data_IF_126013666121
#
_entry.id   IF_126013666121
#
_cell.length_a   1.000
_cell.length_b   1.000
_cell.length_c   1.000
_cell.angle_alpha   90.00
_cell.angle_beta   90.00
_cell.angle_gamma   90.00
#
_symmetry.space_group_name_H-M   'P 1'
#
loop_
_entity.id
_entity.type
_entity.pdbx_description
1 polymer ?
#
# COMPACT_ATOMS: atom_id res chain seq x y z
N UNK A 1 -13.72 8.97 -6.28
CA UNK A 1 -14.61 8.72 -6.82
C UNK A 1 -15.05 7.62 -7.98
N UNK A 2 -15.96 6.80 -8.73
CA UNK A 2 -16.28 6.11 -9.43
C UNK A 2 -14.93 5.83 -10.53
N UNK A 3 -14.64 7.19 -10.77
CA UNK A 3 -14.15 7.53 -12.03
C UNK A 3 -12.62 6.59 -11.82
N UNK A 4 -11.57 6.50 -10.82
CA UNK A 4 -10.64 5.72 -10.39
C UNK A 4 -10.96 4.55 -10.40
N UNK A 5 -11.96 4.06 -10.22
CA UNK A 5 -12.18 2.50 -10.25
C UNK A 5 -12.67 1.86 -11.68
N UNK A 6 -11.33 1.35 -12.56
CA UNK A 6 -11.59 0.70 -13.66
C UNK A 6 -11.08 -1.04 -13.55
N UNK A 7 -11.31 -1.10 -14.61
CA UNK A 7 -10.79 -2.25 -15.18
C UNK A 7 -9.06 -2.24 -15.46
N UNK A 8 -8.37 -3.24 -14.95
CA UNK A 8 -6.87 -3.00 -14.95
C UNK A 8 -6.70 -4.34 -15.58
N UNK A 9 -7.51 -5.30 -16.49
CA UNK A 9 -6.73 -6.47 -17.03
C UNK A 9 -5.36 -6.05 -17.92
N UNK A 10 -5.61 -4.68 -17.98
CA UNK A 10 -4.24 -4.93 -19.31
C UNK A 10 -2.79 -4.30 -18.53
N UNK A 11 -2.83 -4.39 -17.16
CA UNK A 11 -1.72 -4.31 -16.59
C UNK A 11 -1.54 -5.74 -15.62
N UNK A 12 -0.21 -6.21 -16.98
CA UNK A 12 -0.07 -7.83 -16.64
C UNK A 12 0.79 -7.82 -15.46
N UNK A 13 0.87 -9.22 -14.48
CA UNK A 13 1.82 -9.55 -13.71
C UNK A 13 3.12 -9.34 -14.25
N UNK A 14 3.85 -9.25 -13.55
CA UNK A 14 5.64 -8.94 -14.23
C UNK A 14 5.89 -8.11 -15.42
N UNK A 15 5.20 -7.73 -16.16
CA UNK A 15 5.09 -6.47 -17.17
C UNK A 15 6.03 -5.49 -16.51
N UNK A 16 7.42 -5.34 -17.68
CA UNK A 16 8.45 -4.48 -17.54
C UNK A 16 8.36 -3.05 -17.96
N UNK A 17 7.12 -2.35 -18.28
CA UNK A 17 6.67 -1.13 -18.57
C UNK A 17 6.52 -0.38 -17.19
N UNK A 18 5.86 -1.76 -15.99
CA UNK A 18 5.93 -1.22 -14.53
C UNK A 18 6.93 -1.24 -13.57
N UNK A 19 7.16 -0.86 -12.97
CA UNK A 19 7.71 -1.21 -11.62
C UNK A 19 6.46 -1.67 -10.69
N UNK A 20 6.64 -2.80 -10.09
CA UNK A 20 5.61 -3.52 -8.78
C UNK A 20 6.21 -3.38 -7.61
N UNK A 21 5.05 -2.39 -6.79
CA UNK A 21 5.70 -1.85 -5.46
C UNK A 21 4.83 -2.78 -4.55
N UNK A 22 4.66 -2.63 -2.96
CA UNK A 22 3.55 -3.19 -2.21
C UNK A 22 3.75 -2.31 -0.90
N UNK A 23 2.76 -2.02 -0.25
CA UNK A 23 2.46 -1.83 1.08
C UNK A 23 1.51 -2.22 1.77
N UNK A 24 2.60 -2.68 3.18
CA UNK A 24 1.92 -3.63 4.53
C UNK A 24 1.73 -2.29 5.61
N UNK A 25 0.14 -2.88 5.66
CA UNK A 25 -0.07 -2.01 7.51
C UNK A 25 -0.53 -3.30 7.99
N UNK A 26 -0.10 -3.51 9.22
CA UNK A 26 -0.14 -4.98 10.06
C UNK A 26 -0.76 -4.21 10.96
N UNK A 27 -2.10 -4.83 11.45
CA UNK A 27 -2.94 -4.80 12.93
C UNK A 27 -2.96 -5.58 13.56
N UNK A 28 -2.26 -5.57 15.07
CA UNK A 28 -2.26 -7.03 16.12
C UNK A 28 -3.16 -7.40 16.16
N UNK A 29 -4.77 -6.98 16.34
CA UNK A 29 -6.05 -7.62 16.48
C UNK A 29 -7.29 -6.94 15.65
N UNK A 30 -6.59 -5.75 14.55
CA UNK A 30 -7.65 -5.39 13.76
C UNK A 30 -6.72 -5.79 11.94
N UNK A 31 -7.15 -5.63 11.02
CA UNK A 31 -6.79 -5.72 9.78
C UNK A 31 -5.33 -5.65 9.34
N UNK A 32 -4.81 -6.88 8.70
CA UNK A 32 -3.55 -6.71 7.94
C UNK A 32 -4.29 -6.77 6.94
N UNK A 33 -3.86 -5.69 6.27
CA UNK A 33 -3.61 -5.05 4.80
C UNK A 33 -2.33 -5.01 3.69
N UNK A 34 -2.20 -5.85 2.63
CA UNK A 34 -1.02 -5.94 1.90
C UNK A 34 -1.80 -5.70 0.49
N UNK A 35 -1.13 -4.20 -0.34
CA UNK A 35 -2.10 -3.67 -1.32
C UNK A 35 -0.71 -3.61 -2.67
N UNK A 36 -0.54 -4.36 -3.43
CA UNK A 36 0.03 -4.60 -4.75
C UNK A 36 -0.35 -3.30 -5.81
N UNK A 37 0.61 -2.71 -6.15
CA UNK A 37 0.69 -1.68 -7.14
C UNK A 37 1.16 -1.85 -7.88
N UNK A 38 1.47 -1.40 -9.29
CA UNK A 38 1.87 -1.25 -10.54
C UNK A 38 2.25 0.29 -10.68
N UNK A 39 3.14 0.95 -11.11
CA UNK A 39 3.66 2.48 -11.15
C UNK A 39 4.79 2.51 -12.30
N UNK A 40 4.16 3.81 -13.76
CA UNK A 40 5.10 4.11 -14.44
C UNK A 40 6.05 5.07 -14.14
N UNK A 41 6.18 5.50 -12.90
CA UNK A 41 6.38 6.87 -12.11
C UNK A 41 6.05 8.12 -12.13
N UNK A 42 4.59 8.21 -13.21
CA UNK A 42 3.89 9.27 -12.93
C UNK A 42 2.72 8.48 -12.23
N UNK A 43 1.76 7.66 -12.74
CA UNK A 43 0.98 7.52 -12.06
C UNK A 43 0.38 5.82 -11.23
N UNK A 44 -0.17 5.32 -10.71
CA UNK A 44 0.37 4.53 -9.75
C UNK A 44 -1.43 3.80 -9.95
N UNK A 45 -1.21 2.49 -10.21
CA UNK A 45 -2.51 1.22 -10.43
C UNK A 45 -2.38 0.54 -9.29
N UNK A 46 -3.49 0.54 -8.54
CA UNK A 46 -3.71 -0.31 -7.09
C UNK A 46 -4.48 -1.62 -7.95
N UNK A 47 -3.69 -2.93 -7.73
CA UNK A 47 -3.73 -4.63 -8.95
C UNK A 47 -4.59 -5.32 -8.22
N UNK A 48 -3.72 -5.70 -6.55
CA UNK A 48 -4.05 -6.75 -6.33
C UNK A 48 -4.48 -5.98 -4.63
N UNK A 49 -4.43 -6.79 -4.07
CA UNK A 49 -5.00 -6.89 -2.70
C UNK A 49 -5.10 -8.12 -1.87
N UNK A 50 -4.60 -8.58 -0.74
CA UNK A 50 -4.89 -9.10 0.62
C UNK A 50 -5.32 -8.43 1.78
N UNK A 51 -6.50 -9.22 2.43
CA UNK A 51 -7.12 -8.25 3.75
C UNK A 51 -7.20 -9.70 4.47
N UNK A 52 -6.81 -9.51 5.83
CA UNK A 52 -6.79 -10.51 6.69
C UNK A 52 -7.15 -9.96 8.26
N UNK A 53 -8.01 -11.02 8.83
CA UNK A 53 -8.36 -10.50 10.54
C UNK A 53 -7.91 -11.55 11.16
N UNK A 54 -6.80 -11.46 12.16
CA UNK A 54 -6.51 -12.71 13.34
C UNK A 54 -5.86 -14.04 12.42
N UNK A 55 -5.03 -13.24 11.78
CA UNK A 55 -4.01 -14.73 10.91
C UNK A 55 -2.43 -14.09 11.65
N UNK A 56 -2.23 -15.60 11.27
CA UNK A 56 -0.83 -15.87 12.07
C UNK A 56 -0.11 -15.22 10.67
N UNK A 57 1.41 -15.38 11.49
CA UNK A 57 2.68 -14.60 10.95
C UNK A 57 2.86 -15.31 9.77
N UNK A 58 2.94 -16.90 10.03
CA UNK A 58 2.86 -18.16 8.48
C UNK A 58 1.90 -17.77 7.57
N UNK A 59 1.00 -17.55 7.76
CA UNK A 59 -0.26 -17.46 6.93
C UNK A 59 -0.15 -15.98 5.83
N UNK A 60 0.07 -14.99 7.00
CA UNK A 60 0.30 -13.75 6.13
C UNK A 60 1.41 -13.64 5.44
N UNK A 61 2.80 -14.54 5.64
CA UNK A 61 4.40 -14.78 4.95
C UNK A 61 3.48 -15.35 3.49
N UNK A 62 2.87 -16.37 3.44
CA UNK A 62 2.31 -17.71 2.57
C UNK A 62 1.82 -16.21 1.27
N UNK A 63 1.11 -15.61 2.28
CA UNK A 63 0.18 -14.71 1.20
C UNK A 63 0.89 -13.42 0.31
N UNK A 64 1.64 -12.89 1.00
CA UNK A 64 2.73 -12.52 0.91
C UNK A 64 3.78 -12.45 -0.56
N UNK A 65 4.01 -14.20 -0.20
CA UNK A 65 4.90 -14.88 -0.81
C UNK A 65 4.45 -15.23 -2.26
N UNK A 66 3.12 -15.72 -2.23
CA UNK A 66 2.51 -15.35 -3.15
C UNK A 66 2.15 -14.26 -4.52
N UNK A 67 1.85 -13.35 -4.01
CA UNK A 67 1.84 -12.19 -4.48
C UNK A 67 2.92 -11.60 -5.02
N UNK A 68 4.12 -11.92 -4.14
CA UNK A 68 5.59 -11.60 -4.79
C UNK A 68 5.49 -12.37 -6.10
N UNK A 69 5.18 -13.88 -5.79
CA UNK A 69 5.86 -14.67 -6.81
C UNK A 69 5.06 -13.96 -8.25
N UNK A 70 3.79 -13.92 -8.17
CA UNK A 70 2.49 -13.57 -8.96
C UNK A 70 3.41 -12.41 -9.60
N UNK A 71 3.27 -10.85 -9.03
CA UNK A 71 3.07 -9.72 -9.40
C UNK A 71 5.22 -9.19 -9.80
N UNK A 72 5.99 -10.07 -9.18
CA UNK A 72 7.20 -10.17 -9.48
C UNK A 72 7.55 -8.49 -8.52
N UNK A 73 7.20 -8.39 -7.25
CA UNK A 73 7.30 -7.20 -6.24
C UNK A 73 8.67 -6.56 -6.21
N UNK A 74 9.13 -5.44 -7.03
CA UNK A 74 10.30 -4.75 -6.44
C UNK A 74 10.69 -4.30 -4.93
N UNK A 75 9.93 -3.90 -4.45
CA UNK A 75 9.61 -3.08 -2.56
C UNK A 75 8.50 -3.28 -2.19
N UNK A 76 8.90 -3.85 -0.68
CA UNK A 76 7.47 -4.00 0.04
C UNK A 76 7.74 -3.01 0.98
N UNK A 77 7.19 -2.21 1.35
CA UNK A 77 7.15 -0.75 2.48
C UNK A 77 5.82 -1.10 3.54
N UNK A 78 6.67 -1.42 4.59
CA UNK A 78 6.38 -1.93 6.13
C UNK A 78 6.25 -1.16 7.09
N UNK A 79 5.05 -0.64 8.22
CA UNK A 79 5.19 0.22 9.41
C UNK A 79 6.72 -0.38 10.09
N UNK A 80 7.15 1.05 10.09
CA UNK A 80 8.52 0.43 11.06
C UNK A 80 8.35 0.51 12.33
N UNK A 81 6.87 0.72 12.74
CA UNK A 81 6.90 -0.34 14.57
C UNK A 81 6.61 -1.58 13.66
N UNK A 82 6.46 -2.56 12.82
CA UNK A 82 6.51 -3.79 13.15
C UNK A 82 7.73 -4.66 12.53
N UNK A 83 8.78 -4.39 13.39
CA UNK A 83 9.79 -4.76 13.31
C UNK A 83 10.35 -6.35 13.63
N UNK A 84 9.52 -6.64 14.75
CA UNK A 84 9.38 -8.25 14.51
C UNK A 84 8.87 -9.05 13.51
N UNK A 85 7.51 -8.95 13.27
CA UNK A 85 7.52 -9.43 11.84
C UNK A 85 8.23 -9.19 10.59
N UNK A 86 8.67 -7.78 10.39
CA UNK A 86 9.93 -7.74 9.59
C UNK A 86 10.94 -8.75 10.15
N UNK A 87 11.15 -9.09 10.43
CA UNK A 87 12.23 -9.84 10.71
C UNK A 87 12.08 -10.93 10.85
N UNK A 88 10.82 -11.50 11.23
CA UNK A 88 10.28 -13.09 11.03
C UNK A 88 10.45 -13.06 9.55
N UNK A 89 9.55 -12.45 8.52
CA UNK A 89 9.49 -12.31 7.34
C UNK A 89 10.94 -12.81 6.49
N UNK A 90 11.61 -11.50 7.07
CA UNK A 90 13.30 -12.01 6.81
C UNK A 90 14.23 -13.29 6.45
N UNK A 91 13.75 -13.62 7.94
CA UNK A 91 14.69 -14.74 8.68
C UNK A 91 14.10 -16.29 7.92
N UNK A 92 12.61 -16.24 8.40
CA UNK A 92 11.92 -17.26 8.21
C UNK A 92 11.57 -17.59 6.52
N UNK A 93 11.28 -16.74 6.17
CA UNK A 93 10.43 -16.57 4.40
C UNK A 93 11.05 -16.18 3.11
N UNK A 94 12.37 -15.49 3.69
CA UNK A 94 13.16 -14.89 2.78
C UNK A 94 12.35 -13.44 2.18
N UNK A 95 11.59 -12.94 2.98
CA UNK A 95 10.23 -11.61 2.02
C UNK A 95 11.57 -10.06 2.57
N UNK A 96 11.96 -9.62 2.05
CA UNK A 96 12.69 -8.32 2.72
C UNK A 96 11.65 -7.09 2.52
N UNK A 97 11.45 -6.66 3.59
CA UNK A 97 10.66 -5.50 3.76
C UNK A 97 11.41 -4.22 3.74
N UNK A 98 11.19 -3.23 3.53
CA UNK A 98 11.59 -1.55 3.84
C UNK A 98 10.78 -0.75 4.87
N UNK A 99 11.24 -0.06 5.58
CA UNK A 99 10.61 0.62 6.46
C UNK A 99 9.85 1.67 5.80
N UNK A 100 8.69 1.85 5.75
CA UNK A 100 7.12 2.99 5.24
C UNK A 100 8.32 4.55 5.76
N UNK A 101 8.33 5.53 5.32
CA UNK A 101 8.16 6.82 5.76
C UNK A 101 6.38 7.25 6.45
N UNK A 102 6.51 7.63 7.53
CA UNK A 102 5.62 8.10 8.67
C UNK A 102 5.00 8.98 8.35
N UNK A 103 5.52 9.94 7.68
CA UNK A 103 4.60 11.31 7.68
C UNK A 103 3.36 11.26 7.12
N UNK A 104 2.29 10.82 8.51
CA UNK A 104 1.11 11.09 8.01
C UNK A 104 0.31 12.29 7.06
N UNK A 105 0.67 13.54 7.38
CA UNK A 105 0.06 14.69 6.76
C UNK A 105 0.54 14.82 4.99
N UNK A 106 1.91 14.42 5.14
CA UNK A 106 2.79 14.70 3.49
C UNK A 106 2.13 13.58 2.54
N UNK A 107 2.14 12.16 3.23
CA UNK A 107 1.53 11.05 2.83
C UNK A 107 0.29 11.17 2.38
N UNK A 108 -0.21 11.64 3.22
CA UNK A 108 -1.50 11.78 2.70
C UNK A 108 -2.06 12.81 1.20
N UNK A 109 -1.30 13.77 1.91
CA UNK A 109 -1.17 15.21 0.73
C UNK A 109 -0.77 14.46 -0.41
N UNK A 110 0.71 13.55 -0.53
CA UNK A 110 1.05 13.00 -1.70
C UNK A 110 -0.40 11.82 -2.42
N UNK A 111 -0.92 10.93 -1.45
CA UNK A 111 -2.05 9.97 -2.25
C UNK A 111 -3.36 10.89 -2.55
N UNK A 112 -3.88 12.64 -2.27
CA UNK A 112 -4.85 13.48 -2.56
C UNK A 112 -4.49 13.65 -3.89
N UNK A 113 -2.93 14.42 -4.17
CA UNK A 113 -2.62 14.64 -5.28
C UNK A 113 -2.97 14.26 -6.52
N UNK A 114 -2.49 12.54 -6.25
CA UNK A 114 -2.54 11.72 -7.02
C UNK A 114 -4.26 11.73 -7.49
N UNK A 115 -4.66 11.25 -6.34
CA UNK A 115 -6.01 11.31 -6.90
C UNK A 115 -7.31 12.49 -7.79
N UNK A 116 -6.60 13.46 -7.32
CA UNK A 116 -7.28 14.74 -7.63
C UNK A 116 -6.44 14.94 -8.87
N UNK A 117 -5.78 14.45 -9.68
CA UNK A 117 -4.91 14.05 -10.99
C UNK A 117 -5.02 13.37 -12.12
N UNK A 118 -5.95 12.23 -11.35
CA UNK A 118 -6.36 10.83 -11.90
C UNK A 118 -5.41 9.81 -12.03
N UNK A 119 -4.09 10.08 -11.49
CA UNK A 119 -3.23 9.35 -11.63
C UNK A 119 -3.23 8.22 -10.61
N UNK A 120 -4.10 7.42 -9.48
CA UNK A 120 -4.21 7.02 -8.94
C UNK A 120 -5.43 5.99 -9.37
N UNK A 121 -5.71 4.83 -9.79
CA UNK A 121 -6.32 4.31 -10.53
C UNK A 121 -6.46 2.77 -9.78
N UNK A 122 -7.66 2.32 -9.28
CA UNK A 122 -8.04 0.75 -8.64
C UNK A 122 -8.64 -0.09 -9.80
N UNK A 123 -8.23 -1.28 -9.74
CA UNK A 123 -8.47 -2.16 -10.45
C UNK A 123 -10.09 -2.83 -9.30
N UNK A 124 -11.29 -2.64 -10.47
CA UNK A 124 -12.41 -3.00 -10.09
C UNK A 124 -12.80 -4.21 -9.42
N UNK A 125 -12.01 -5.31 -9.88
CA UNK A 125 -12.67 -6.54 -10.13
C UNK A 125 -11.41 -7.20 -8.63
N UNK A 126 -10.71 -6.44 -8.10
CA UNK A 126 -9.52 -6.84 -7.42
C UNK A 126 -9.57 -6.28 -5.78
N UNK A 127 -9.70 -4.97 -6.17
CA UNK A 127 -9.09 -4.10 -5.25
C UNK A 127 -10.66 -3.17 -4.29
N UNK A 128 -11.50 -3.90 -4.04
CA UNK A 128 -12.81 -3.06 -3.26
C UNK A 128 -12.88 -3.02 -2.33
N UNK A 129 -12.35 -3.60 -1.40
CA UNK A 129 -11.42 -3.22 -0.03
C UNK A 129 -10.75 -1.94 0.33
N UNK A 130 -10.18 -1.58 -0.24
CA UNK A 130 -9.15 -0.83 -0.30
C UNK A 130 -9.48 0.61 -1.02
N UNK A 131 -10.26 0.59 -2.21
CA UNK A 131 -11.46 1.47 -2.68
C UNK A 131 -12.08 1.96 -1.64
N UNK A 132 -13.05 1.18 -0.90
CA UNK A 132 -13.81 1.29 -0.32
C UNK A 132 -13.22 2.14 1.16
N UNK A 133 -12.16 1.68 1.52
CA UNK A 133 -11.39 2.67 3.01
C UNK A 133 -10.79 3.81 2.52
N UNK A 134 -10.33 4.07 0.94
CA UNK A 134 -9.99 5.08 0.51
C UNK A 134 -11.23 6.22 0.83
N UNK A 135 -11.73 5.82 -0.11
CA UNK A 135 -13.25 6.30 -0.15
C UNK A 135 -14.33 7.20 1.74
N UNK A 136 -13.57 6.14 2.42
CA UNK A 136 -14.50 6.61 3.67
C UNK A 136 -13.31 7.10 4.49
N UNK A 137 -12.00 7.28 4.16
CA UNK A 137 -11.24 7.55 4.79
C UNK A 137 -11.18 9.34 5.00
N UNK A 138 -11.38 9.68 6.33
CA UNK A 138 -11.76 11.10 7.14
C UNK A 138 -10.89 11.57 8.16
N UNK A 139 -10.60 13.08 8.26
CA UNK A 139 -9.97 13.20 9.44
C UNK A 139 -10.71 13.58 10.41
N UNK A 140 -10.26 13.61 11.47
CA UNK A 140 -10.85 13.80 12.87
C UNK A 140 -11.35 15.36 13.02
N UNK A 141 -12.39 16.02 13.60
CA UNK A 141 -12.76 17.11 13.44
C UNK A 141 -12.86 17.64 14.44
N UNK A 142 -13.00 16.83 15.81
CA UNK A 142 -12.32 17.63 17.08
C UNK A 142 -10.88 17.55 17.72
N UNK A 143 -10.28 17.78 16.76
CA UNK A 143 -8.80 17.80 17.47
C UNK A 143 -8.07 18.81 17.16
N UNK A 144 -7.37 19.81 17.94
CA UNK A 144 -6.52 20.96 17.46
C UNK A 144 -5.39 20.85 16.21
N UNK A 145 -4.57 19.42 16.41
CA UNK A 145 -4.10 18.93 15.02
C UNK A 145 -5.04 18.03 14.72
N UNK A 146 -5.62 17.93 13.17
CA UNK A 146 -5.98 17.15 12.73
C UNK A 146 -5.39 15.80 12.13
N UNK A 147 -6.06 14.99 12.60
CA UNK A 147 -5.66 13.63 12.53
C UNK A 147 -6.65 12.75 11.97
N UNK A 148 -6.20 11.48 10.63
CA UNK A 148 -7.24 10.89 10.12
C UNK A 148 -7.50 10.02 11.49
N UNK A 149 -9.13 9.46 11.33
CA UNK A 149 -9.79 8.94 12.21
C UNK A 149 -9.57 7.45 12.23
N UNK A 150 -8.44 6.77 13.26
CA UNK A 150 -8.33 4.98 13.22
C UNK A 150 -9.64 4.12 13.40
N UNK A 151 -10.01 4.06 12.02
CA UNK A 151 -11.06 2.78 12.42
C UNK A 151 -10.60 1.70 11.09
N UNK A 152 -12.19 0.99 10.56
CA UNK A 152 -11.35 0.26 9.72
C UNK A 152 -11.33 0.67 8.22
N UNK A 153 -11.60 2.02 7.78
CA UNK A 153 -10.63 2.41 6.79
C UNK A 153 -9.02 2.73 6.97
N UNK A 154 -8.75 2.71 7.83
CA UNK A 154 -7.13 3.12 8.39
C UNK A 154 -6.15 2.57 7.37
N UNK A 155 -6.94 0.93 7.76
CA UNK A 155 -5.16 0.04 7.59
C UNK A 155 -4.74 0.57 6.03
N UNK A 156 -5.55 -0.48 4.91
CA UNK A 156 -6.05 0.01 3.78
C UNK A 156 -4.94 1.55 3.23
N UNK A 157 -5.88 2.51 3.98
CA UNK A 157 -5.37 3.65 3.60
C UNK A 157 -3.91 3.86 3.45
N UNK A 158 -3.61 3.83 4.76
CA UNK A 158 -2.07 3.40 5.77
C UNK A 158 -1.39 2.53 4.76
N UNK A 159 -1.87 1.59 4.52
CA UNK A 159 -0.85 0.53 3.14
C UNK A 159 -0.68 1.53 2.01
N UNK A 160 -1.88 2.08 1.21
CA UNK A 160 -1.53 2.79 0.54
C UNK A 160 -0.73 4.03 0.15
N UNK A 161 -0.53 4.42 1.17
CA UNK A 161 0.21 5.87 1.44
C UNK A 161 1.54 4.95 1.64
N UNK A 162 1.83 4.45 2.78
CA UNK A 162 3.01 3.40 2.49
C UNK A 162 4.02 3.20 1.14
N UNK A 163 3.29 2.76 0.08
CA UNK A 163 3.90 2.24 -0.88
C UNK A 163 3.86 3.50 -1.89
N UNK A 164 2.97 4.12 -1.72
CA UNK A 164 3.14 5.40 -2.89
C UNK A 164 4.12 6.62 -2.22
N UNK A 165 4.01 7.13 -0.46
CA UNK A 165 4.78 8.02 -0.25
C UNK A 165 6.53 7.64 -0.26
N UNK A 166 6.29 6.32 0.22
CA UNK A 166 7.76 6.17 0.12
C UNK A 166 8.51 5.93 -0.96
N UNK A 167 7.91 5.27 -1.83
CA UNK A 167 8.30 5.01 -3.22
C UNK A 167 8.40 6.22 -3.70
N UNK A 168 7.77 7.41 -4.19
CA UNK A 168 7.93 8.77 -4.45
C UNK A 168 9.36 9.19 -3.87
N UNK A 169 9.84 9.00 -2.09
CA UNK A 169 10.77 9.99 -1.57
C UNK A 169 12.03 9.33 -2.35
N UNK A 170 11.85 8.21 -2.51
CA UNK A 170 12.88 7.16 -2.62
C UNK A 170 13.58 7.48 -4.08
N UNK A 171 12.43 7.36 -4.83
CA UNK A 171 13.12 7.56 -6.49
C UNK A 171 13.68 8.81 -6.45
N UNK A 172 12.58 10.12 -5.70
CA UNK A 172 14.01 11.79 -5.56
C UNK A 172 15.48 11.52 -5.24
N UNK A 173 15.55 10.73 -4.61
CA UNK A 173 16.80 10.65 -3.60
C UNK A 173 17.86 9.99 -4.48
N UNK A 174 17.39 9.06 -5.55
CA UNK A 174 18.58 8.64 -7.01
C UNK A 174 18.78 9.68 -7.74
N UNK A 175 18.30 10.43 -7.98
CA UNK A 175 18.91 11.63 -8.85
C UNK A 175 19.06 12.69 -7.91
N UNK A 176 19.63 13.11 -6.67
CA UNK A 176 19.91 14.07 -6.40
C UNK A 176 21.60 14.23 -5.89
N UNK A 177 22.21 12.80 -6.61
CA UNK A 177 23.14 12.71 -6.34
C UNK A 177 24.55 12.90 -7.68
#
# INVERSE_FOLDING_TARGET
EEKHLIDLEHIQARDRRYEFIAGLDVGYRDENVFVVMATNGEEFYLVDEYVSNETTTSTLAEEIQEKVDEWGIDSIYIDSAAQQLKADLAYDYDIYCENAIKSVNDGIAAVQVLIENDKLLVDVNKCGHTYSSLSSYKWNPKTENPKPVHDWASHASDAVRYAIYTHQKRSVGIFAV
#
